data_IF_579103693081
#
_entry.id   IF_579103693081
#
_cell.length_a   1.000
_cell.length_b   1.000
_cell.length_c   1.000
_cell.angle_alpha   90.00
_cell.angle_beta   90.00
_cell.angle_gamma   90.00
#
_symmetry.space_group_name_H-M   'P 1'
#
loop_
_entity.id
_entity.type
_entity.pdbx_description
1 polymer ?
#
# COMPACT_ATOMS: atom_id res chain seq x y z
N UNK A 1 -6.04 -14.35 -24.56
CA UNK A 1 -5.27 -13.64 -25.77
C UNK A 1 -4.05 -14.04 -25.80
N UNK A 2 -3.20 -13.95 -24.12
CA UNK A 2 -1.86 -14.53 -23.98
C UNK A 2 -1.37 -16.17 -24.65
N UNK A 3 -2.35 -16.82 -24.40
CA UNK A 3 -2.21 -17.91 -25.25
C UNK A 3 -2.03 -18.27 -26.71
N UNK A 4 -2.93 -17.05 -27.28
CA UNK A 4 -2.63 -16.88 -28.97
C UNK A 4 -1.33 -15.85 -29.20
N UNK A 5 -1.20 -15.24 -28.13
CA UNK A 5 0.39 -14.97 -28.26
C UNK A 5 1.66 -15.88 -28.45
N UNK A 6 1.61 -16.31 -27.30
CA UNK A 6 2.63 -17.12 -27.30
C UNK A 6 2.73 -19.01 -28.32
N UNK A 7 1.08 -18.86 -28.79
CA UNK A 7 0.89 -20.60 -29.81
C UNK A 7 1.99 -19.88 -31.31
N UNK A 8 2.93 -18.95 -31.25
CA UNK A 8 3.37 -18.73 -32.37
C UNK A 8 4.50 -18.20 -32.03
N UNK A 9 5.90 -18.63 -31.62
CA UNK A 9 7.22 -17.82 -31.42
C UNK A 9 7.86 -17.36 -32.04
N UNK A 10 7.41 -17.65 -33.43
CA UNK A 10 8.07 -17.06 -34.75
C UNK A 10 7.03 -15.81 -34.64
N UNK A 11 6.05 -15.28 -34.05
CA UNK A 11 5.29 -14.12 -34.42
C UNK A 11 3.99 -14.18 -35.79
N UNK A 12 3.32 -13.74 -35.34
CA UNK A 12 2.18 -13.38 -36.57
C UNK A 12 2.39 -12.41 -37.73
N UNK A 13 2.40 -12.83 -38.90
CA UNK A 13 2.50 -11.85 -40.40
C UNK A 13 1.38 -10.45 -40.36
N UNK A 14 0.27 -11.11 -40.15
CA UNK A 14 -0.86 -9.77 -39.80
C UNK A 14 -1.77 -10.59 -39.30
N UNK A 15 -2.73 -9.31 -38.80
CA UNK A 15 -3.50 -9.71 -37.70
C UNK A 15 -4.77 -8.93 -38.89
N UNK A 16 -6.30 -10.21 -39.06
CA UNK A 16 -7.00 -9.47 -39.98
C UNK A 16 -8.36 -8.88 -39.30
N UNK A 17 -8.90 -7.76 -39.38
CA UNK A 17 -10.19 -7.08 -38.62
C UNK A 17 -11.39 -7.06 -39.27
N UNK A 18 -12.07 -8.05 -39.06
CA UNK A 18 -12.87 -8.12 -39.84
C UNK A 18 -14.08 -7.58 -39.60
N UNK A 19 -14.84 -6.73 -40.80
CA UNK A 19 -16.19 -6.17 -40.98
C UNK A 19 -17.14 -6.69 -41.78
N UNK A 20 -18.45 -5.89 -40.92
CA UNK A 20 -19.39 -6.59 -41.88
C UNK A 20 -19.89 -5.08 -43.27
N UNK A 21 -20.32 -5.76 -44.49
CA UNK A 21 -20.65 -4.46 -45.06
C UNK A 21 -22.51 -4.53 -44.93
N UNK A 22 -22.51 -3.23 -44.85
CA UNK A 22 -24.41 -2.64 -44.73
C UNK A 22 -24.07 -2.61 -43.07
N UNK A 23 -23.33 -2.95 -42.06
CA UNK A 23 -23.41 -2.46 -40.54
C UNK A 23 -23.36 -1.28 -40.09
N UNK A 24 -23.58 -0.47 -39.65
CA UNK A 24 -22.98 0.75 -39.18
C UNK A 24 -21.89 0.49 -38.18
N UNK A 25 -20.62 1.14 -38.13
CA UNK A 25 -19.23 1.19 -37.12
C UNK A 25 -19.86 1.82 -36.15
N UNK A 26 -20.13 1.26 -35.07
CA UNK A 26 -20.60 1.56 -33.94
C UNK A 26 -19.45 1.98 -32.80
N UNK A 27 -19.95 2.45 -31.58
CA UNK A 27 -18.64 3.08 -30.76
C UNK A 27 -18.23 1.40 -29.51
N UNK A 28 -18.76 0.21 -30.03
CA UNK A 28 -18.62 -0.93 -29.17
C UNK A 28 -17.53 -1.03 -30.13
N UNK A 29 -17.12 -0.99 -31.70
CA UNK A 29 -16.37 -1.23 -32.44
C UNK A 29 -15.25 -0.77 -32.12
N UNK A 30 -15.45 0.96 -31.76
CA UNK A 30 -13.82 1.68 -31.51
C UNK A 30 -13.41 1.59 -30.33
N UNK A 31 -14.54 1.33 -29.53
CA UNK A 31 -14.28 0.20 -28.02
C UNK A 31 -13.41 -1.08 -28.01
N UNK A 32 -13.61 -1.71 -28.77
CA UNK A 32 -12.62 -2.76 -29.62
C UNK A 32 -11.52 -3.03 -29.83
N UNK A 33 -11.29 -1.95 -30.82
CA UNK A 33 -10.29 -1.17 -31.64
C UNK A 33 -9.22 -0.77 -30.69
N UNK A 34 -9.57 0.16 -29.59
CA UNK A 34 -8.67 0.88 -28.47
C UNK A 34 -7.99 -0.24 -27.64
N UNK A 35 -8.92 -1.39 -27.02
CA UNK A 35 -8.54 -2.73 -26.60
C UNK A 35 -7.64 -2.98 -27.36
N UNK A 36 -7.84 -3.63 -28.75
CA UNK A 36 -6.96 -4.16 -28.91
C UNK A 36 -5.07 -3.26 -29.15
N UNK A 37 -5.60 -1.66 -29.31
CA UNK A 37 -3.97 -0.80 -28.90
C UNK A 37 -3.51 -0.89 -27.93
N UNK A 38 -4.00 -1.03 -26.77
CA UNK A 38 -4.25 -1.41 -25.20
C UNK A 38 -3.39 -1.93 -24.96
N UNK A 39 -3.88 -3.60 -25.59
CA UNK A 39 -2.94 -4.96 -25.56
C UNK A 39 -1.94 -5.41 -26.38
N UNK A 40 -1.74 -5.01 -27.68
CA UNK A 40 -0.75 -5.01 -28.54
C UNK A 40 0.23 -3.83 -29.16
N UNK A 41 -0.04 -2.33 -28.23
CA UNK A 41 0.55 -1.47 -28.78
C UNK A 41 0.04 -0.75 -29.42
N UNK A 42 0.13 1.13 -29.27
CA UNK A 42 -0.37 1.79 -29.98
C UNK A 42 -0.55 1.84 -31.96
N UNK A 43 1.11 1.30 -31.78
CA UNK A 43 1.13 1.49 -33.61
C UNK A 43 0.68 -0.12 -34.27
N UNK A 44 -0.05 -0.94 -33.62
CA UNK A 44 -0.51 -2.30 -34.07
C UNK A 44 -1.08 -2.44 -35.12
N UNK A 45 -2.45 -1.49 -35.23
CA UNK A 45 -3.28 -1.86 -36.18
C UNK A 45 -2.59 -0.79 -37.60
N UNK A 46 -0.96 -0.07 -37.67
CA UNK A 46 -1.32 0.58 -38.68
C UNK A 46 0.21 -0.24 -39.24
N UNK A 47 0.45 -1.02 -38.36
CA UNK A 47 2.13 -1.91 -38.69
C UNK A 47 1.42 -3.75 -38.64
N UNK A 48 0.56 -4.01 -38.26
CA UNK A 48 0.43 -5.65 -38.17
C UNK A 48 -1.58 -6.00 -38.75
N UNK A 49 -1.87 -4.58 -39.30
CA UNK A 49 -3.17 -5.31 -39.19
C UNK A 49 -3.56 -4.88 -40.41
N UNK A 50 -4.80 -5.54 -41.27
CA UNK A 50 -5.46 -5.76 -42.29
C UNK A 50 -7.27 -5.92 -42.28
N UNK A 51 -8.02 -4.87 -42.31
CA UNK A 51 -9.19 -5.08 -42.44
C UNK A 51 -9.75 -5.73 -44.06
N UNK A 52 -11.01 -6.54 -43.45
CA UNK A 52 -11.64 -7.77 -43.77
C UNK A 52 -12.73 -7.37 -43.84
N UNK A 53 -13.46 -6.61 -45.22
CA UNK A 53 -14.48 -6.66 -44.92
C UNK A 53 -15.66 -7.33 -45.58
N UNK A 54 -16.62 -8.30 -44.54
CA UNK A 54 -17.22 -9.37 -45.55
C UNK A 54 -18.63 -9.09 -46.21
N UNK A 55 -19.23 -9.44 -46.85
CA UNK A 55 -20.66 -9.68 -47.31
C UNK A 55 -20.64 -8.76 -48.60
N UNK A 56 -19.03 -9.09 -49.10
CA UNK A 56 -19.34 -8.81 -51.06
C UNK A 56 -20.48 -9.23 -51.83
N UNK A 57 -21.23 -10.20 -51.65
CA UNK A 57 -22.08 -10.09 -52.52
C UNK A 57 -23.29 -9.37 -52.53
N UNK A 58 -23.61 -8.63 -50.90
CA UNK A 58 -24.08 -7.83 -50.71
C UNK A 58 -23.93 -6.55 -51.62
N UNK A 59 -22.82 -6.41 -51.61
CA UNK A 59 -21.89 -5.09 -51.57
C UNK A 59 -21.78 -5.52 -53.36
N UNK A 60 -21.76 -6.22 -53.93
CA UNK A 60 -21.84 -6.49 -55.72
C UNK A 60 -22.98 -6.08 -56.00
N UNK A 61 -24.16 -5.86 -54.88
CA UNK A 61 -25.54 -5.95 -55.64
C UNK A 61 -25.90 -4.48 -55.21
N UNK A 62 -25.86 -4.35 -54.47
CA UNK A 62 -26.19 -2.78 -53.41
C UNK A 62 -24.89 -1.69 -54.43
N UNK A 63 -23.91 -1.89 -54.75
CA UNK A 63 -22.77 -0.67 -55.20
C UNK A 63 -22.65 -1.19 -56.51
N UNK A 64 -22.07 -0.04 -57.19
CA UNK A 64 -22.01 0.28 -58.73
C UNK A 64 -20.59 1.05 -58.74
N UNK A 65 -19.72 0.96 -57.51
CA UNK A 65 -18.58 1.92 -57.63
C UNK A 65 -17.66 0.76 -57.03
N UNK A 66 -16.33 0.49 -57.64
CA UNK A 66 -15.22 -0.24 -57.44
C UNK A 66 -15.37 0.22 -55.71
N UNK A 67 -14.82 -1.53 -55.15
CA UNK A 67 -14.75 -0.99 -53.43
C UNK A 67 -13.73 -0.19 -52.69
N UNK A 68 -12.32 0.13 -53.49
CA UNK A 68 -12.01 1.14 -53.42
C UNK A 68 -11.99 2.56 -53.24
N UNK A 69 -12.77 3.20 -54.63
CA UNK A 69 -13.73 4.30 -54.40
C UNK A 69 -14.90 4.40 -53.54
N UNK A 70 -15.38 3.51 -53.17
CA UNK A 70 -16.19 3.39 -52.41
C UNK A 70 -15.67 3.39 -50.41
N UNK A 71 -14.55 2.92 -50.39
CA UNK A 71 -13.62 3.35 -48.78
C UNK A 71 -13.40 4.68 -49.08
N UNK A 72 -12.98 5.40 -50.46
CA UNK A 72 -12.30 6.42 -50.63
C UNK A 72 -14.15 7.45 -49.71
N UNK A 73 -14.95 7.33 -50.00
CA UNK A 73 -16.28 7.95 -50.13
C UNK A 73 -16.60 8.01 -48.49
N UNK A 74 -16.15 7.07 -47.04
CA UNK A 74 -16.77 6.79 -46.58
C UNK A 74 -15.92 8.04 -45.51
N UNK A 75 -16.79 8.29 -43.99
CA UNK A 75 -16.80 9.52 -43.62
C UNK A 75 -16.31 8.83 -41.83
N UNK A 76 -16.10 9.55 -41.41
CA UNK A 76 -16.13 9.44 -39.66
C UNK A 76 -15.43 8.34 -39.40
N UNK A 77 -15.53 7.64 -38.19
CA UNK A 77 -14.62 6.69 -37.42
C UNK A 77 -14.43 5.13 -38.22
N UNK A 78 -15.23 5.26 -39.33
CA UNK A 78 -14.44 4.10 -40.00
C UNK A 78 -13.61 4.16 -40.77
N UNK A 79 -13.64 6.04 -41.43
CA UNK A 79 -12.73 6.27 -42.48
C UNK A 79 -11.09 6.54 -41.78
N UNK A 80 -11.26 7.02 -40.33
CA UNK A 80 -9.91 7.37 -39.72
C UNK A 80 -9.39 6.00 -39.32
N UNK A 81 -10.33 4.42 -38.87
CA UNK A 81 -9.27 3.54 -38.91
C UNK A 81 -9.00 3.07 -40.03
N UNK A 82 -9.73 3.42 -41.29
CA UNK A 82 -9.03 3.34 -42.66
C UNK A 82 -7.79 3.59 -42.98
N UNK A 83 -7.63 4.99 -42.68
CA UNK A 83 -6.26 6.12 -42.56
C UNK A 83 -5.53 5.42 -41.52
N UNK A 84 -5.73 5.26 -40.67
CA UNK A 84 -4.79 4.54 -39.42
C UNK A 84 -3.86 3.14 -39.89
N UNK A 85 -5.18 2.18 -40.62
CA UNK A 85 -4.36 0.77 -40.77
C UNK A 85 -3.69 1.12 -42.53
N UNK A 86 -3.80 2.39 -42.77
CA UNK A 86 -2.84 2.51 -44.29
C UNK A 86 -3.80 2.43 -45.32
N UNK A 87 -5.01 2.23 -45.47
CA UNK A 87 -5.95 1.64 -46.26
C UNK A 87 -5.37 -0.07 -46.57
N UNK A 88 -4.97 -0.68 -46.24
CA UNK A 88 -5.10 -1.75 -45.90
C UNK A 88 -6.63 -2.68 -45.95
N UNK A 89 -7.40 -2.52 -46.91
CA UNK A 89 -8.66 -2.90 -47.06
C UNK A 89 -8.58 -4.59 -48.10
N UNK A 90 -9.53 -5.53 -47.84
CA UNK A 90 -9.87 -6.38 -48.77
C UNK A 90 -11.67 -6.39 -48.65
N UNK A 91 -12.13 -6.88 -50.10
CA UNK A 91 -13.57 -7.21 -49.90
C UNK A 91 -13.60 -8.81 -49.82
N UNK A 92 -14.34 -9.45 -49.02
CA UNK A 92 -14.75 -10.69 -49.43
C UNK A 92 -16.05 -11.23 -49.21
N UNK A 93 -16.47 -12.16 -50.32
CA UNK A 93 -17.44 -12.53 -50.51
C UNK A 93 -17.53 -14.29 -50.17
N UNK A 94 -18.02 -14.08 -48.65
CA UNK A 94 -17.54 -15.88 -48.50
C UNK A 94 -18.93 -16.74 -48.89
N UNK A 95 -19.52 -15.79 -49.56
CA UNK A 95 -20.67 -17.49 -50.28
C UNK A 95 -20.47 -17.29 -51.90
N UNK A 96 -19.55 -16.80 -52.37
CA UNK A 96 -18.89 -17.25 -53.81
C UNK A 96 -18.78 -18.62 -54.17
N UNK A 97 -19.56 -19.01 -55.63
CA UNK A 97 -19.59 -20.69 -55.86
C UNK A 97 -18.43 -20.69 -56.35
N UNK A 98 -17.96 -19.46 -57.53
CA UNK A 98 -17.07 -19.98 -58.64
C UNK A 98 -15.80 -19.62 -57.93
N UNK A 99 -15.02 -20.71 -58.18
CA UNK A 99 -13.25 -20.78 -57.86
C UNK A 99 -12.45 -19.73 -57.71
N UNK A 100 -12.69 -19.27 -59.36
CA UNK A 100 -11.51 -18.12 -59.74
C UNK A 100 -12.04 -16.68 -58.79
N UNK A 101 -13.21 -16.31 -58.37
CA UNK A 101 -13.70 -15.62 -57.51
C UNK A 101 -12.83 -15.57 -56.05
N UNK A 102 -13.29 -16.39 -55.77
CA UNK A 102 -12.10 -17.14 -54.69
C UNK A 102 -10.67 -16.71 -54.29
N UNK A 103 -9.74 -17.54 -55.28
CA UNK A 103 -8.98 -17.59 -55.79
C UNK A 103 -8.39 -16.13 -55.71
N UNK A 104 -8.89 -15.52 -56.25
CA UNK A 104 -8.61 -13.66 -56.67
C UNK A 104 -9.01 -13.05 -55.02
N UNK A 105 -9.97 -13.39 -54.35
CA UNK A 105 -9.93 -12.56 -52.75
C UNK A 105 -9.00 -12.89 -52.33
N UNK A 106 -8.36 -14.06 -52.11
CA UNK A 106 -7.43 -14.75 -51.62
C UNK A 106 -5.87 -14.39 -51.77
N UNK A 107 -6.08 -14.22 -52.99
CA UNK A 107 -4.60 -13.48 -54.08
C UNK A 107 -4.49 -12.21 -53.13
N UNK A 108 -5.47 -11.14 -53.18
CA UNK A 108 -5.53 -9.84 -52.86
C UNK A 108 -5.36 -9.29 -51.36
N UNK A 109 -5.70 -10.68 -50.64
CA UNK A 109 -5.40 -10.16 -48.98
C UNK A 109 -4.23 -10.86 -48.99
N UNK A 110 -3.01 -11.79 -49.62
CA UNK A 110 -1.95 -12.31 -49.82
C UNK A 110 -0.80 -11.44 -50.00
N UNK A 111 -1.39 -10.51 -51.30
CA UNK A 111 -0.44 -9.25 -51.37
C UNK A 111 -0.24 -8.15 -50.95
N UNK A 112 -1.50 -8.32 -50.02
CA UNK A 112 -1.78 -7.10 -48.46
C UNK A 112 -0.90 -7.33 -47.32
N UNK A 113 -1.20 -9.14 -47.56
CA UNK A 113 0.34 -9.39 -46.05
C UNK A 113 1.48 -9.35 -46.78
N UNK A 114 1.96 -9.13 -47.83
CA UNK A 114 2.92 -9.31 -48.24
C UNK A 114 3.74 -7.62 -48.45
N UNK A 115 2.84 -6.94 -48.57
CA UNK A 115 3.18 -5.35 -48.11
C UNK A 115 3.56 -5.15 -47.12
N UNK A 116 3.51 -5.74 -46.05
CA UNK A 116 3.55 -5.64 -44.28
C UNK A 116 4.98 -5.80 -44.35
N UNK A 117 5.80 -5.59 -45.11
CA UNK A 117 7.03 -5.91 -45.52
C UNK A 117 7.91 -6.83 -44.25
N UNK A 118 7.03 -8.03 -44.31
CA UNK A 118 7.62 -9.01 -44.19
C UNK A 118 7.96 -8.89 -42.09
N UNK A 119 7.79 -8.14 -41.55
CA UNK A 119 7.94 -7.88 -40.34
C UNK A 119 6.31 -8.45 -39.42
N UNK A 120 6.46 -9.47 -38.75
CA UNK A 120 5.73 -10.11 -37.74
C UNK A 120 5.94 -9.68 -36.39
N UNK A 121 4.78 -9.60 -35.81
CA UNK A 121 4.07 -9.19 -34.37
C UNK A 121 4.92 -10.54 -33.77
N UNK A 122 5.46 -10.34 -33.00
CA UNK A 122 6.38 -11.35 -32.07
C UNK A 122 6.24 -10.58 -30.60
N UNK A 123 6.88 -11.64 -29.89
CA UNK A 123 6.75 -11.45 -28.53
C UNK A 123 7.65 -10.38 -27.52
N UNK A 124 8.37 -9.99 -28.35
CA UNK A 124 9.41 -8.62 -28.27
C UNK A 124 8.32 -7.92 -28.29
N UNK A 125 6.82 -7.09 -29.28
CA UNK A 125 6.55 -6.36 -29.62
C UNK A 125 5.16 -6.37 -28.17
N UNK A 126 4.94 -7.74 -28.25
CA UNK A 126 4.22 -7.54 -26.54
C UNK A 126 4.27 -7.49 -25.82
N UNK A 127 6.05 -7.71 -25.20
CA UNK A 127 6.48 -7.07 -24.37
C UNK A 127 6.38 -5.59 -23.88
N UNK A 128 6.86 -5.20 -25.03
CA UNK A 128 6.88 -3.42 -25.07
C UNK A 128 5.31 -2.91 -24.83
N UNK A 129 4.81 -3.29 -25.42
CA UNK A 129 3.38 -2.96 -25.69
C UNK A 129 2.88 -2.71 -24.00
N UNK A 130 3.39 -3.28 -23.35
CA UNK A 130 2.86 -4.13 -21.96
C UNK A 130 4.02 -3.25 -21.10
N UNK A 131 5.06 -3.31 -21.38
CA UNK A 131 5.60 -2.15 -20.78
C UNK A 131 5.35 -0.56 -21.08
N UNK A 132 4.96 -0.23 -22.46
CA UNK A 132 4.73 0.66 -22.33
C UNK A 132 3.31 1.47 -22.00
N UNK A 133 2.57 0.71 -21.73
CA UNK A 133 1.11 0.37 -20.69
C UNK A 133 1.54 0.97 -19.62
N UNK A 134 2.28 -0.07 -19.28
CA UNK A 134 2.57 -0.18 -17.69
C UNK A 134 2.98 1.44 -17.06
N UNK A 135 4.00 1.97 -18.24
CA UNK A 135 5.08 3.49 -18.32
C UNK A 135 3.74 4.70 -18.05
N UNK A 136 2.35 4.67 -18.87
CA UNK A 136 1.66 5.23 -19.33
C UNK A 136 0.54 5.11 -18.43
N UNK A 137 0.34 4.06 -17.61
CA UNK A 137 -0.41 4.05 -16.23
C UNK A 137 0.55 4.79 -15.24
N UNK A 138 1.83 4.34 -14.83
CA UNK A 138 2.87 5.49 -13.88
C UNK A 138 2.74 6.64 -14.04
N UNK A 139 2.77 7.02 -15.31
CA UNK A 139 2.79 8.17 -15.52
C UNK A 139 1.44 9.11 -15.44
N UNK A 140 -0.01 8.47 -15.51
CA UNK A 140 -0.92 9.22 -15.38
C UNK A 140 -1.13 9.20 -13.83
N UNK A 141 -0.80 8.21 -12.67
CA UNK A 141 -0.85 8.14 -11.40
C UNK A 141 0.05 9.27 -11.21
N UNK A 142 1.57 9.26 -11.53
CA UNK A 142 2.37 10.47 -11.36
C UNK A 142 1.44 12.18 -11.17
N UNK A 143 0.92 11.96 -12.50
CA UNK A 143 0.46 13.72 -12.74
C UNK A 143 -0.81 13.85 -11.74
N UNK A 144 -1.36 12.74 -11.42
CA UNK A 144 -2.66 13.09 -10.64
C UNK A 144 -2.46 12.91 -8.93
N UNK A 145 -1.11 12.33 -8.41
CA UNK A 145 -0.56 12.26 -7.35
C UNK A 145 -0.21 13.50 -6.78
N UNK A 146 -0.76 14.58 -5.86
CA UNK A 146 0.06 15.78 -5.89
C UNK A 146 0.98 15.74 -4.96
N UNK A 147 2.05 16.90 -5.20
CA UNK A 147 3.26 16.82 -4.02
C UNK A 147 2.77 16.84 -2.81
N UNK A 148 1.62 17.72 -2.65
CA UNK A 148 1.04 17.35 -1.23
C UNK A 148 0.44 16.21 -0.78
N UNK A 149 0.11 15.43 -1.70
CA UNK A 149 -0.13 13.94 -0.95
C UNK A 149 0.54 13.40 -0.40
N UNK A 150 2.16 13.56 -1.02
CA UNK A 150 3.37 12.95 -0.33
C UNK A 150 3.42 13.76 0.38
N UNK A 151 3.59 14.75 0.64
CA UNK A 151 3.77 15.40 1.61
C UNK A 151 3.29 15.02 3.45
N UNK A 152 2.05 15.45 2.81
CA UNK A 152 0.88 14.79 3.77
C UNK A 152 0.97 13.51 4.51
N UNK A 153 1.33 12.32 3.50
CA UNK A 153 1.91 10.96 4.15
C UNK A 153 2.54 11.17 4.76
N UNK A 154 3.77 12.02 4.65
CA UNK A 154 5.22 11.75 5.36
C UNK A 154 5.33 12.73 6.69
N UNK A 155 3.95 13.88 6.43
CA UNK A 155 4.28 14.33 8.17
C UNK A 155 3.08 13.33 8.80
N UNK A 156 2.35 12.94 8.53
CA UNK A 156 1.57 11.83 9.25
C UNK A 156 2.43 10.86 9.75
N UNK A 157 3.19 10.44 8.97
CA UNK A 157 4.35 9.40 9.39
C UNK A 157 5.00 9.88 10.49
N UNK A 158 6.01 11.51 10.45
CA UNK A 158 6.93 11.81 11.31
C UNK A 158 6.23 12.21 12.21
N UNK A 159 4.85 12.58 12.68
CA UNK A 159 4.21 12.62 14.01
C UNK A 159 3.73 11.45 14.51
N UNK A 160 3.08 10.14 13.82
CA UNK A 160 3.37 9.28 14.61
C UNK A 160 4.40 8.05 15.08
N UNK A 161 5.19 8.77 14.11
CA UNK A 161 7.03 8.13 14.82
C UNK A 161 7.07 8.68 16.13
N UNK A 162 6.41 9.89 16.27
CA UNK A 162 7.26 11.02 17.57
C UNK A 162 6.08 10.81 18.72
N UNK A 163 4.82 10.10 18.42
CA UNK A 163 4.02 9.75 19.41
C UNK A 163 4.48 8.28 19.61
N UNK A 164 5.27 7.52 18.73
CA UNK A 164 5.47 6.56 19.02
C UNK A 164 6.66 6.21 19.86
N UNK A 165 7.43 7.21 19.98
CA UNK A 165 9.16 7.08 20.89
C UNK A 165 8.18 8.19 22.34
N UNK A 166 7.58 8.88 22.12
CA UNK A 166 6.94 9.76 23.14
C UNK A 166 6.35 8.84 24.17
N UNK A 167 6.12 9.55 25.84
CA UNK A 167 5.08 9.50 26.95
C UNK A 167 4.44 10.06 26.92
N UNK A 168 3.84 11.13 26.30
CA UNK A 168 2.98 12.13 26.05
C UNK A 168 1.60 11.36 25.63
N UNK A 169 0.59 12.19 26.41
CA UNK A 169 -0.80 11.05 26.27
C UNK A 169 -1.29 12.36 25.53
N UNK A 170 -1.13 13.20 24.33
CA UNK A 170 -1.95 14.23 23.44
C UNK A 170 -3.13 13.33 22.87
N UNK A 171 -3.67 13.06 22.99
CA UNK A 171 -5.61 12.37 22.66
C UNK A 171 -5.76 13.11 21.54
N UNK A 172 -5.82 14.33 21.56
CA UNK A 172 -6.20 15.60 20.60
C UNK A 172 -5.57 15.89 18.89
N UNK A 173 -4.30 15.46 19.62
CA UNK A 173 -2.93 15.41 18.31
C UNK A 173 -3.09 14.41 17.97
N UNK A 174 -3.31 13.04 18.39
CA UNK A 174 -3.46 11.57 17.67
C UNK A 174 -5.17 11.74 16.95
N UNK A 175 -5.70 11.92 17.89
CA UNK A 175 -7.07 12.52 16.50
C UNK A 175 -6.74 13.06 15.54
N UNK A 176 -6.27 14.28 15.81
CA UNK A 176 -6.17 15.09 14.93
C UNK A 176 -5.21 14.30 13.31
N UNK A 177 -4.58 13.75 13.97
CA UNK A 177 -3.58 12.98 12.73
C UNK A 177 -4.33 11.33 12.30
N UNK A 178 -5.64 10.87 13.28
CA UNK A 178 -6.57 9.91 12.77
C UNK A 178 -7.25 10.65 11.30
N UNK A 179 -7.89 12.08 11.83
CA UNK A 179 -8.94 12.25 10.49
C UNK A 179 -7.81 13.22 9.73
N UNK A 180 -7.29 13.49 9.55
CA UNK A 180 -5.61 13.37 8.33
C UNK A 180 -5.51 12.44 7.95
N UNK A 181 -4.82 11.08 8.35
CA UNK A 181 -5.20 9.66 7.21
C UNK A 181 -6.54 9.50 6.84
N UNK A 182 -7.31 9.61 7.04
CA UNK A 182 -8.99 9.36 6.68
C UNK A 182 -8.96 10.38 5.55
N UNK A 183 -9.18 11.52 5.86
CA UNK A 183 -9.25 12.91 4.61
C UNK A 183 -8.08 12.70 3.68
N UNK A 184 -6.79 11.93 3.69
CA UNK A 184 -5.92 11.08 2.68
C UNK A 184 -6.47 10.09 2.01
N UNK A 185 -7.24 9.06 2.46
CA UNK A 185 -7.77 7.76 2.26
C UNK A 185 -8.99 8.54 0.80
N UNK A 186 -9.59 9.45 1.64
CA UNK A 186 -10.87 10.02 1.28
C UNK A 186 -10.57 10.67 -0.50
N UNK A 187 -9.67 11.42 -0.14
CA UNK A 187 -8.85 12.32 -1.39
C UNK A 187 -8.42 11.39 -2.64
N UNK A 188 -7.41 10.20 -1.91
CA UNK A 188 -7.61 9.12 -3.15
C UNK A 188 -8.44 8.22 -3.79
N UNK A 189 -9.48 7.81 -3.08
CA UNK A 189 -10.90 7.37 -3.72
C UNK A 189 -11.35 8.20 -4.01
N UNK A 190 -11.40 9.62 -4.40
CA UNK A 190 -12.16 10.32 -5.11
C UNK A 190 -11.42 10.32 -6.46
N UNK A 191 -10.27 10.34 -6.46
CA UNK A 191 -9.20 10.52 -7.59
C UNK A 191 -8.97 9.35 -8.50
N UNK A 192 -8.72 7.89 -7.73
CA UNK A 192 -9.53 6.60 -8.40
C UNK A 192 -11.12 6.40 -9.11
N UNK A 193 -11.60 7.21 -8.16
CA UNK A 193 -13.08 6.78 -9.00
C UNK A 193 -13.18 7.14 -10.53
N UNK A 194 -12.36 8.44 -10.61
CA UNK A 194 -11.92 9.29 -12.43
C UNK A 194 -10.53 8.44 -12.69
N UNK A 195 -10.05 7.53 -12.32
CA UNK A 195 -8.84 7.01 -13.48
C UNK A 195 -8.85 5.34 -12.98
N UNK A 196 -9.78 4.62 -12.00
CA UNK A 196 -9.05 3.44 -11.81
C UNK A 196 -7.79 2.72 -11.48
N UNK A 197 -6.71 3.24 -11.41
CA UNK A 197 -5.30 3.26 -11.22
C UNK A 197 -4.92 3.26 -9.89
N UNK A 198 -5.83 4.00 -8.74
CA UNK A 198 -4.74 4.01 -7.65
C UNK A 198 -5.07 3.26 -6.04
N UNK A 199 -5.60 2.19 -7.12
CA UNK A 199 -6.08 0.88 -5.62
C UNK A 199 -5.03 0.44 -4.79
N UNK A 200 -3.72 0.61 -5.11
CA UNK A 200 -2.45 0.54 -4.14
C UNK A 200 -1.66 1.33 -3.19
N UNK A 201 -2.51 2.53 -3.93
CA UNK A 201 -1.91 3.43 -2.70
C UNK A 201 -3.30 4.11 -1.76
N UNK A 202 -4.34 3.79 -2.30
CA UNK A 202 -5.84 3.97 -1.56
C UNK A 202 -5.03 2.89 -0.08
N UNK A 203 -4.50 1.76 -0.40
CA UNK A 203 -4.51 0.68 0.53
C UNK A 203 -3.53 1.32 1.37
N UNK A 204 -2.51 1.98 1.37
CA UNK A 204 -1.47 2.55 2.00
C UNK A 204 -2.20 3.35 3.04
N UNK A 205 -3.03 3.97 2.30
CA UNK A 205 -3.71 5.64 2.92
C UNK A 205 -4.38 4.86 4.40
N UNK A 206 -5.62 3.89 4.38
CA UNK A 206 -6.11 2.75 4.97
C UNK A 206 -5.13 2.26 5.89
N UNK A 207 -4.20 1.86 6.13
CA UNK A 207 -2.75 1.08 6.54
C UNK A 207 -2.58 2.07 7.78
N UNK A 208 -2.51 3.24 7.08
CA UNK A 208 -1.79 4.56 7.85
C UNK A 208 -2.58 4.71 8.90
N UNK A 209 -4.02 5.02 8.00
CA UNK A 209 -5.05 5.40 9.27
C UNK A 209 -5.25 4.36 10.53
N UNK A 210 -5.27 3.10 10.17
CA UNK A 210 -5.80 1.95 11.24
C UNK A 210 -4.63 2.07 12.05
N UNK A 211 -3.15 2.11 11.86
CA UNK A 211 -2.26 2.32 12.58
C UNK A 211 -1.67 3.86 13.51
N UNK A 212 -2.79 4.93 12.97
CA UNK A 212 -2.90 6.18 13.60
C UNK A 212 -4.09 5.07 15.13
N UNK A 213 -5.53 4.65 14.37
CA UNK A 213 -6.18 3.96 15.29
C UNK A 213 -5.91 3.23 16.53
N UNK A 214 -4.60 2.40 16.08
CA UNK A 214 -4.00 1.59 16.79
C UNK A 214 -3.33 2.33 18.13
N UNK A 215 -2.66 3.33 17.54
CA UNK A 215 -1.95 4.12 18.36
C UNK A 215 -2.60 4.29 19.58
N UNK A 216 -3.72 5.53 19.27
CA UNK A 216 -5.06 5.68 19.81
C UNK A 216 -5.37 5.04 20.94
N UNK A 217 -5.51 3.88 20.75
CA UNK A 217 -6.03 2.74 21.49
C UNK A 217 -5.28 2.46 22.49
N UNK A 218 -3.82 2.37 22.44
CA UNK A 218 -2.84 2.31 22.75
C UNK A 218 -2.34 3.33 24.13
N UNK A 219 -2.64 4.05 23.64
CA UNK A 219 -2.67 5.43 24.23
C UNK A 219 -3.64 5.82 25.58
N UNK A 220 -5.01 5.31 25.13
CA UNK A 220 -6.04 5.21 25.98
C UNK A 220 -6.24 4.64 26.91
N UNK A 221 -5.15 3.06 26.88
CA UNK A 221 -5.24 1.59 27.80
C UNK A 221 -4.24 1.86 28.60
N UNK A 222 -3.15 2.85 28.45
CA UNK A 222 -2.08 3.63 28.99
C UNK A 222 -2.37 4.11 30.11
N UNK A 223 -3.31 5.21 29.72
CA UNK A 223 -3.66 6.31 30.23
C UNK A 223 -4.69 5.90 31.77
N UNK A 224 -5.30 4.89 31.25
CA UNK A 224 -6.21 3.77 32.14
C UNK A 224 -5.48 3.58 33.38
N UNK A 225 -4.38 2.61 32.72
CA UNK A 225 -3.18 1.96 33.63
C UNK A 225 -2.57 2.55 34.51
N UNK A 226 -2.28 3.75 34.10
CA UNK A 226 -1.51 4.92 34.85
C UNK A 226 -1.95 5.49 35.62
N UNK A 227 -3.34 5.86 35.61
CA UNK A 227 -4.23 6.30 36.71
C UNK A 227 -4.67 5.53 37.85
N UNK A 228 -4.92 3.66 37.20
CA UNK A 228 -5.08 2.31 38.29
C UNK A 228 -4.03 2.28 38.92
N UNK A 229 -2.86 2.56 38.95
CA UNK A 229 -1.45 2.50 39.07
C UNK A 229 -1.33 3.77 40.30
N UNK A 230 -1.95 5.02 39.96
CA UNK A 230 -1.51 6.09 41.05
C UNK A 230 -2.33 5.86 41.67
N UNK A 231 -4.22 5.41 41.64
CA UNK A 231 -4.82 5.31 42.92
C UNK A 231 -4.01 4.22 43.62
N UNK A 232 -3.70 3.16 43.16
CA UNK A 232 -2.84 1.86 43.95
C UNK A 232 -1.58 2.46 44.77
N UNK A 233 -0.91 3.27 44.34
CA UNK A 233 0.26 4.49 45.02
C UNK A 233 -0.75 4.96 45.98
N UNK A 234 -1.22 5.87 46.17
CA UNK A 234 -2.23 6.27 47.22
C UNK A 234 -2.75 6.07 48.32
N UNK A 235 -2.87 4.52 48.06
CA UNK A 235 -3.87 3.46 48.93
C UNK A 235 -2.92 3.02 49.38
N UNK A 236 -1.74 2.44 49.14
CA UNK A 236 -0.78 1.70 49.95
C UNK A 236 0.23 2.92 50.63
N UNK A 237 0.65 4.13 50.12
CA UNK A 237 0.82 5.16 51.21
C UNK A 237 0.37 5.56 52.01
N UNK A 238 -1.12 5.65 52.37
CA UNK A 238 -2.33 5.79 53.04
C UNK A 238 -1.55 4.80 54.08
N UNK A 239 -1.73 3.31 54.04
CA UNK A 239 -1.65 2.19 54.68
C UNK A 239 -0.47 2.59 55.36
N UNK A 240 0.76 2.94 55.14
CA UNK A 240 2.12 3.08 55.23
C UNK A 240 1.95 4.16 56.31
N UNK A 241 0.91 4.61 56.06
CA UNK A 241 1.60 6.37 57.17
C UNK A 241 0.48 5.62 58.48
N UNK A 242 -0.75 4.95 58.03
CA UNK A 242 -1.29 4.06 58.89
C UNK A 242 -0.61 3.02 60.27
N UNK A 243 0.31 2.57 59.70
CA UNK A 243 1.63 1.59 60.13
C UNK A 243 2.41 2.18 60.85
N UNK A 244 2.99 3.59 60.39
CA UNK A 244 4.21 4.50 60.98
C UNK A 244 3.19 4.69 62.27
N UNK A 245 2.24 5.41 62.13
CA UNK A 245 1.34 5.80 63.43
C UNK A 245 0.77 5.07 64.72
N UNK A 246 0.51 3.46 64.20
CA UNK A 246 0.23 2.56 65.00
C UNK A 246 1.10 2.49 65.81
N UNK A 247 2.74 2.18 65.14
CA UNK A 247 3.63 1.59 65.89
C UNK A 247 4.30 3.09 66.58
N UNK A 248 4.78 4.38 66.50
CA UNK A 248 4.42 5.56 66.71
C UNK A 248 3.56 5.44 68.07
N UNK A 249 2.54 5.27 68.45
CA UNK A 249 1.45 5.24 69.45
C UNK A 249 2.15 3.84 70.37
N UNK A 250 2.38 2.70 70.21
CA UNK A 250 2.96 1.87 70.60
C UNK A 250 3.84 2.01 71.49
N UNK A 251 5.03 2.70 70.90
CA UNK A 251 5.79 3.22 71.77
C UNK A 251 5.79 4.37 72.13
N UNK A 252 5.17 5.40 72.19
CA UNK A 252 4.99 6.00 73.51
C UNK A 252 3.94 5.74 74.45
N UNK A 253 3.58 4.60 74.47
CA UNK A 253 3.11 3.94 75.55
C UNK A 253 4.44 3.28 76.43
N UNK A 254 4.89 2.64 75.55
CA UNK A 254 5.89 1.67 76.25
C UNK A 254 6.91 3.13 77.09
N UNK A 255 6.85 3.84 76.65
CA UNK A 255 7.82 5.51 77.03
C UNK A 255 7.28 5.84 78.42
N UNK A 256 5.89 5.86 78.28
CA UNK A 256 5.09 6.33 79.75
C UNK A 256 4.83 5.38 80.46
N UNK A 257 5.02 4.13 80.60
CA UNK A 257 4.87 2.99 81.48
C UNK A 257 6.62 3.07 82.07
N UNK A 258 7.37 3.68 82.06
CA UNK A 258 9.09 4.19 82.43
C UNK A 258 9.18 5.77 82.57
N UNK A 259 8.76 6.15 83.58
CA UNK A 259 8.92 7.68 83.80
C UNK A 259 9.72 8.29 84.30
N UNK A 260 10.54 7.75 85.34
CA UNK A 260 12.26 7.64 85.62
C UNK A 260 13.35 7.17 85.23
N UNK A 261 13.41 6.55 84.53
CA UNK A 261 14.25 5.38 83.43
C UNK A 261 14.90 5.99 82.43
N UNK A 262 15.83 7.05 82.34
CA UNK A 262 15.84 7.72 81.21
C UNK A 262 16.66 7.37 80.52
N UNK A 263 17.50 6.35 80.74
CA UNK A 263 18.56 5.17 79.96
C UNK A 263 17.48 4.49 79.39
N UNK A 264 16.73 3.69 79.70
CA UNK A 264 15.60 3.03 79.07
C UNK A 264 14.65 3.79 78.45
N UNK A 265 14.33 4.89 78.46
CA UNK A 265 13.48 5.84 77.44
C UNK A 265 14.10 5.87 76.46
N UNK A 266 15.80 6.23 76.25
CA UNK A 266 16.48 6.79 75.28
C UNK A 266 16.99 5.21 74.40
N UNK A 267 17.06 4.30 74.73
CA UNK A 267 17.12 2.23 74.34
C UNK A 267 15.57 3.07 73.31
N UNK A 268 14.21 2.88 74.17
CA UNK A 268 12.88 2.94 73.50
C UNK A 268 12.98 3.36 72.39
N UNK A 269 13.49 4.66 72.11
CA UNK A 269 13.53 5.87 71.00
C UNK A 269 14.57 5.39 70.10
N UNK A 270 15.43 4.93 70.41
CA UNK A 270 16.58 4.67 69.50
C UNK A 270 16.06 3.15 69.00
N UNK A 271 15.51 2.33 69.53
CA UNK A 271 14.64 1.39 68.85
C UNK A 271 13.37 1.50 67.95
N UNK A 272 12.65 2.85 68.26
CA UNK A 272 11.75 3.32 67.46
C UNK A 272 11.82 3.69 66.01
N UNK A 273 13.26 4.41 66.20
CA UNK A 273 14.48 5.32 64.94
C UNK A 273 14.76 3.96 64.45
N UNK A 274 15.76 2.98 64.63
CA UNK A 274 15.99 2.08 63.77
C UNK A 274 14.83 1.47 63.02
N UNK A 275 13.50 1.06 63.44
CA UNK A 275 12.14 0.27 62.72
C UNK A 275 11.41 1.51 61.93
N UNK A 276 11.97 2.60 62.13
CA UNK A 276 10.98 3.63 60.76
C UNK A 276 12.10 3.48 59.99
N UNK A 277 13.54 3.40 60.45
CA UNK A 277 14.19 3.70 59.38
C UNK A 277 14.61 2.56 58.33
N UNK A 278 14.22 1.41 58.96
CA UNK A 278 14.08 -0.21 58.07
C UNK A 278 12.44 0.16 57.11
N UNK A 279 11.93 0.51 57.99
CA UNK A 279 10.42 0.74 56.84
C UNK A 279 10.28 1.71 55.92
N UNK A 280 10.87 2.96 56.11
CA UNK A 280 11.09 3.84 55.01
C UNK A 280 11.93 3.00 53.94
N UNK A 281 12.61 2.93 54.30
CA UNK A 281 14.20 1.85 53.14
C UNK A 281 13.53 0.66 52.33
N UNK A 282 12.26 -0.38 53.42
CA UNK A 282 11.85 -1.51 52.29
C UNK A 282 10.63 -0.75 51.81
N UNK A 283 10.08 0.86 51.94
CA UNK A 283 9.25 1.38 51.04
C UNK A 283 9.39 1.97 49.86
N UNK A 284 10.97 2.64 49.93
CA UNK A 284 11.73 3.17 49.16
C UNK A 284 11.88 2.60 48.26
N UNK A 285 12.30 0.79 48.42
CA UNK A 285 13.32 0.04 47.45
C UNK A 285 12.11 -1.00 46.50
N UNK A 286 10.85 -1.48 47.44
CA UNK A 286 9.75 -1.98 46.90
C UNK A 286 9.10 -0.96 45.75
N UNK A 287 9.22 0.44 46.25
CA UNK A 287 8.10 1.19 45.50
C UNK A 287 8.67 1.78 44.16
N UNK A 288 10.25 1.61 44.69
CA UNK A 288 11.33 1.75 43.00
C UNK A 288 11.06 0.66 42.31
N UNK A 289 11.16 -0.22 42.52
CA UNK A 289 10.94 -1.97 41.94
C UNK A 289 9.79 -2.23 41.49
N UNK A 290 8.49 -1.75 41.55
CA UNK A 290 7.31 -2.29 41.09
C UNK A 290 7.02 -0.77 40.13
N UNK A 291 7.60 0.36 40.44
CA UNK A 291 7.32 1.50 39.25
C UNK A 291 8.36 1.08 38.11
N UNK A 292 9.27 0.59 38.14
CA UNK A 292 9.85 0.17 37.05
C UNK A 292 9.42 -1.25 36.37
N UNK A 293 9.17 -2.26 36.98
CA UNK A 293 8.31 -3.01 36.81
C UNK A 293 7.14 -2.94 35.81
N UNK A 294 5.99 -2.00 36.38
CA UNK A 294 4.73 -1.74 36.30
C UNK A 294 5.53 -0.83 34.53
N UNK A 295 5.79 -0.18 34.51
CA UNK A 295 6.64 1.22 33.36
C UNK A 295 6.98 -0.22 32.18
N UNK A 296 8.18 -1.21 32.69
CA UNK A 296 8.77 -1.88 31.77
C UNK A 296 7.71 -2.90 30.62
N UNK A 297 7.07 -3.72 31.66
CA UNK A 297 5.87 -4.43 31.54
C UNK A 297 4.92 -3.61 30.40
N UNK A 298 4.57 -2.52 30.58
CA UNK A 298 3.72 -1.50 29.54
C UNK A 298 4.24 -1.32 28.37
N UNK A 299 5.87 -1.04 28.41
CA UNK A 299 6.81 -0.91 27.44
C UNK A 299 6.52 -2.06 26.26
N UNK A 300 6.55 -3.19 26.97
CA UNK A 300 6.72 -4.39 26.45
C UNK A 300 5.51 -4.78 25.54
N UNK A 301 4.20 -4.67 26.09
CA UNK A 301 3.19 -4.83 25.60
C UNK A 301 3.06 -3.86 24.21
N UNK A 302 3.41 -2.97 24.60
CA UNK A 302 3.14 -1.60 23.43
C UNK A 302 3.91 -2.14 22.20
N UNK A 303 5.43 -2.80 22.60
CA UNK A 303 6.13 -3.45 21.59
C UNK A 303 5.73 -4.53 20.74
N UNK A 304 4.63 -5.36 21.58
CA UNK A 304 4.49 -6.65 20.92
C UNK A 304 2.50 -6.36 20.18
N UNK A 305 2.77 -5.29 20.52
CA UNK A 305 1.02 -4.89 19.66
C UNK A 305 1.54 -4.03 18.29
N UNK A 306 2.82 -3.38 18.33
CA UNK A 306 3.77 -2.48 17.20
C UNK A 306 4.07 -3.72 16.53
N UNK A 307 4.68 -5.04 16.98
CA UNK A 307 5.51 -5.88 16.43
C UNK A 307 4.54 -6.83 15.36
N UNK A 308 3.53 -6.93 15.67
CA UNK A 308 2.42 -7.53 14.76
C UNK A 308 1.65 -6.71 14.12
N UNK A 309 2.03 -5.47 14.00
CA UNK A 309 1.68 -4.35 12.68
C UNK A 309 2.92 -4.18 11.64
N UNK A 310 3.82 -4.40 12.33
CA UNK A 310 4.70 -3.99 11.15
C UNK A 310 5.04 -5.56 10.49
N UNK A 311 5.00 -6.28 10.85
CA UNK A 311 4.92 -7.73 10.56
C UNK A 311 3.99 -7.56 9.33
N UNK A 312 2.60 -6.83 9.60
CA UNK A 312 1.77 -6.47 8.40
C UNK A 312 2.55 -5.78 7.13
N UNK A 313 3.34 -4.76 7.79
CA UNK A 313 3.53 -3.42 7.06
C UNK A 313 4.98 -4.34 5.80
N UNK A 314 6.03 -5.32 6.28
CA UNK A 314 6.51 -6.14 6.04
C UNK A 314 6.05 -7.04 4.65
N UNK A 315 5.06 -8.13 5.40
CA UNK A 315 4.17 -8.53 4.42
C UNK A 315 3.82 -7.68 2.86
N UNK A 316 3.11 -6.67 3.44
CA UNK A 316 2.93 -5.65 1.85
C UNK A 316 4.33 -5.51 1.22
N UNK A 317 5.31 -5.02 1.69
CA UNK A 317 6.39 -4.79 1.19
C UNK A 317 6.80 -5.42 0.43
N UNK A 318 6.68 -7.23 0.71
CA UNK A 318 7.08 -8.29 0.29
C UNK A 318 5.96 -8.53 -1.17
N UNK A 319 4.64 -8.12 -0.92
CA UNK A 319 3.88 -8.29 -2.29
C UNK A 319 4.22 -7.41 -3.10
N UNK A 320 4.45 -5.96 -2.45
CA UNK A 320 4.73 -4.85 -3.66
C UNK A 320 6.34 -5.50 -3.96
N UNK A 321 7.24 -5.50 -3.29
CA UNK A 321 8.71 -5.41 -4.23
C UNK A 321 8.09 -7.22 -5.00
N UNK A 322 7.25 -7.77 -4.73
CA UNK A 322 6.91 -8.74 -5.68
C UNK A 322 6.52 -8.08 -7.44
N UNK A 323 5.50 -7.35 -6.91
CA UNK A 323 5.00 -6.42 -8.09
C UNK A 323 6.03 -5.60 -8.72
N UNK A 324 7.33 -4.43 -7.86
CA UNK A 324 8.42 -4.41 -8.54
C UNK A 324 8.96 -4.95 -8.93
N UNK A 325 9.46 -6.29 -8.97
CA UNK A 325 10.20 -7.06 -9.86
C UNK A 325 9.98 -7.54 -10.90
N UNK A 326 8.59 -6.86 -11.52
CA UNK A 326 8.21 -6.80 -12.76
C UNK A 326 7.96 -6.15 -13.61
N UNK A 327 8.35 -4.58 -13.34
CA UNK A 327 9.11 -3.22 -13.88
C UNK A 327 9.09 -2.14 -12.88
N UNK A 328 9.95 -1.47 -13.79
CA UNK A 328 10.25 -0.43 -13.27
C UNK A 328 10.00 0.88 -13.52
N UNK A 329 9.48 2.09 -12.79
CA UNK A 329 10.76 3.26 -12.16
C UNK A 329 9.57 3.82 -10.86
N UNK A 330 10.60 4.50 -10.16
CA UNK A 330 10.97 5.88 -9.39
C UNK A 330 9.70 6.74 -8.99
N UNK A 331 8.47 6.41 -8.75
CA UNK A 331 7.88 7.05 -8.03
C UNK A 331 7.06 6.44 -6.62
N UNK A 332 6.55 5.18 -6.86
CA UNK A 332 6.13 4.33 -5.39
C UNK A 332 7.41 4.07 -4.81
N UNK A 333 8.47 4.11 -5.68
CA UNK A 333 9.54 3.57 -4.82
C UNK A 333 10.28 4.75 -4.15
N UNK A 334 10.01 5.54 -4.68
CA UNK A 334 10.61 7.18 -3.75
C UNK A 334 9.19 7.53 -2.28
N UNK A 335 7.88 7.33 -2.51
CA UNK A 335 7.09 7.41 -1.60
C UNK A 335 6.97 6.09 -1.04
N UNK A 336 6.81 4.75 -1.26
CA UNK A 336 7.44 3.66 -0.36
C UNK A 336 9.05 3.57 0.16
N UNK A 337 10.02 4.28 -0.22
CA UNK A 337 11.34 4.44 0.23
C UNK A 337 11.18 5.76 0.96
N UNK A 338 9.97 6.76 1.33
CA UNK A 338 10.13 7.62 2.35
C UNK A 338 8.87 7.45 3.31
N UNK A 339 8.48 6.13 2.93
CA UNK A 339 7.67 5.36 4.23
C UNK A 339 8.41 4.43 4.94
N UNK A 340 9.52 3.24 4.01
CA UNK A 340 10.71 2.69 4.48
C UNK A 340 11.51 3.69 5.59
N UNK A 341 11.84 4.55 4.92
CA UNK A 341 12.85 5.56 5.78
C UNK A 341 12.67 5.70 7.16
N UNK A 342 11.82 6.05 7.59
CA UNK A 342 11.64 6.14 9.16
C UNK A 342 11.52 4.64 10.07
N UNK A 343 10.88 3.67 9.22
CA UNK A 343 10.85 2.25 9.91
C UNK A 343 12.20 1.99 9.64
N UNK A 344 13.04 2.34 8.50
CA UNK A 344 14.79 1.59 8.82
C UNK A 344 14.92 1.79 10.13
N UNK A 345 15.09 3.01 10.55
CA UNK A 345 15.54 3.79 11.89
C UNK A 345 14.51 3.04 13.09
N UNK A 346 13.13 2.93 12.86
CA UNK A 346 12.31 2.21 14.07
C UNK A 346 12.80 0.77 14.46
N UNK A 347 12.83 -0.14 12.82
CA UNK A 347 13.73 -1.35 13.34
C UNK A 347 14.20 -1.63 13.57
N UNK A 348 15.90 -0.67 12.98
CA UNK A 348 17.50 -0.91 13.19
C UNK A 348 17.36 -0.35 14.49
N UNK A 349 16.96 0.39 15.47
CA UNK A 349 16.52 0.67 16.52
C UNK A 349 16.23 -0.22 17.71
N UNK A 350 15.02 -0.46 17.19
CA UNK A 350 14.81 -2.38 17.95
C UNK A 350 15.56 -3.27 17.60
N UNK A 351 15.63 -3.39 16.51
CA UNK A 351 17.03 -4.58 16.33
C UNK A 351 18.44 -4.29 17.60
N UNK A 352 18.73 -2.98 16.91
CA UNK A 352 19.69 -2.80 17.81
C UNK A 352 19.77 -2.88 19.60
N UNK A 353 18.38 -2.61 19.86
CA UNK A 353 18.73 -2.81 21.48
C UNK A 353 18.03 -4.65 21.44
N UNK A 354 17.28 -5.07 20.76
CA UNK A 354 17.06 -6.47 21.10
C UNK A 354 18.39 -7.94 20.87
N UNK A 355 20.03 -6.94 19.94
CA UNK A 355 20.91 -7.58 19.97
C UNK A 355 21.78 -7.19 20.78
N UNK A 356 21.93 -5.93 21.23
CA UNK A 356 22.24 -5.70 22.43
C UNK A 356 21.69 -6.21 23.98
N UNK A 357 20.69 -6.82 24.23
CA UNK A 357 20.35 -7.54 25.45
C UNK A 357 20.66 -9.23 25.41
N UNK A 358 21.23 -9.82 23.88
CA UNK A 358 21.49 -10.93 23.91
C UNK A 358 22.81 -11.28 23.83
N UNK A 359 23.77 -9.63 23.43
CA UNK A 359 25.06 -10.14 22.89
C UNK A 359 25.91 -9.80 24.65
N UNK A 360 25.77 -8.91 25.54
CA UNK A 360 26.22 -9.49 27.24
C UNK A 360 26.02 -10.75 27.76
N UNK A 361 25.28 -11.67 26.81
CA UNK A 361 24.90 -13.01 27.59
C UNK A 361 26.63 -14.30 27.26
N UNK A 362 26.87 -13.94 26.06
CA UNK A 362 27.82 -14.90 25.53
C UNK A 362 29.47 -14.65 25.63
N UNK A 363 30.16 -13.91 26.65
CA UNK A 363 31.10 -13.46 26.69
C UNK A 363 31.34 -13.18 28.23
N UNK A 364 30.54 -14.59 28.97
CA UNK A 364 31.58 -14.71 30.38
C UNK A 364 31.07 -15.72 30.64
N UNK A 365 32.18 -17.17 30.38
CA UNK A 365 32.42 -18.38 30.46
C UNK A 365 33.61 -18.60 29.94
#
# INVERSE_FOLDING_TARGET
MEYAIFANTRGYHAFLIILRFGDRFTEEDLTTITILKSVFGNFFIREYCILVMTYGDFYSKDQTLPFTSWCEAQKGKFKDLLTECCHRIVLFDNRATCKKVKDSQVAQLFALVDGLNGNRYTDAHFHQAKESQTLLILQKQKSLISDQTVQETRLIMQKLASFQNSTDDDEDALENLLCRAEALSTNLEGLDKTTGHLFELIQVAYELAENVSVEIKVNASMKTARTEYNKHQVLVTFQNEEKIERIKTKYARLKADCPNDEAKKESVDKELQEILQSLDLDFHEQWGSNQEMFLKRKKEERKKLRAKHIWKLKKLDRKYRDIKSFNTHSLFSTLVETIKWPFRELISAVLRNVFKHNVSRCFSK
#
